data_IF_441935535243
#
_entry.id   IF_441935535243
#
_cell.length_a   1.000
_cell.length_b   1.000
_cell.length_c   1.000
_cell.angle_alpha   90.00
_cell.angle_beta   90.00
_cell.angle_gamma   90.00
#
_symmetry.space_group_name_H-M   'P 1'
#
loop_
_entity.id
_entity.type
_entity.pdbx_description
1 polymer ?
#
# COMPACT_ATOMS: atom_id res chain seq x y z
N UNK A 1 6.59 -0.52 -17.23
CA UNK A 1 7.47 -0.27 -16.41
C UNK A 1 7.58 -1.23 -15.42
N UNK A 2 9.33 -1.61 -15.02
CA UNK A 2 9.19 -2.59 -13.90
C UNK A 2 8.90 -2.31 -12.36
N UNK A 3 8.63 -0.93 -12.08
CA UNK A 3 8.42 -0.54 -10.62
C UNK A 3 7.13 -0.47 -10.79
N UNK A 4 6.29 -0.30 -9.99
CA UNK A 4 4.79 -0.89 -9.19
C UNK A 4 3.97 0.21 -8.20
N UNK A 5 4.87 1.10 -8.09
CA UNK A 5 4.43 2.36 -7.03
C UNK A 5 5.38 3.69 -8.01
N UNK A 6 4.48 5.01 -7.19
CA UNK A 6 4.98 6.00 -8.21
C UNK A 6 6.39 6.89 -7.58
N UNK A 7 6.46 7.92 -8.37
CA UNK A 7 8.13 8.35 -8.51
C UNK A 7 7.71 9.23 -7.22
N UNK A 8 9.03 8.92 -6.24
CA UNK A 8 9.36 10.00 -5.22
C UNK A 8 9.14 11.53 -5.36
N UNK A 9 8.51 12.25 -5.07
CA UNK A 9 8.35 13.28 -5.03
C UNK A 9 9.05 14.72 -4.02
N UNK A 10 9.90 14.97 -4.67
CA UNK A 10 10.35 16.30 -3.52
C UNK A 10 10.93 17.82 -4.07
N UNK A 11 10.95 18.26 -2.90
CA UNK A 11 11.13 19.96 -3.17
C UNK A 11 12.46 20.33 -2.31
N UNK A 12 12.98 20.89 -2.99
CA UNK A 12 14.46 21.78 -2.90
C UNK A 12 13.92 22.88 -2.48
N UNK A 13 14.56 23.78 -1.75
CA UNK A 13 14.96 25.21 -1.30
C UNK A 13 15.95 25.11 -0.94
N UNK A 14 16.81 25.59 -1.02
CA UNK A 14 18.28 26.16 -0.73
C UNK A 14 18.67 24.62 -0.27
N UNK A 15 19.66 24.25 0.72
CA UNK A 15 19.81 23.17 1.07
C UNK A 15 18.91 22.05 2.18
N UNK A 16 17.72 22.50 2.07
CA UNK A 16 16.56 21.40 2.38
C UNK A 16 16.18 20.71 1.35
N UNK A 17 15.70 19.58 1.94
CA UNK A 17 15.21 18.46 0.78
C UNK A 17 14.04 17.93 1.69
N UNK A 18 12.94 17.80 1.12
CA UNK A 18 11.50 17.77 1.80
C UNK A 18 10.69 16.62 0.63
N UNK A 19 10.62 15.65 1.17
CA UNK A 19 9.92 14.73 1.25
C UNK A 19 8.70 14.70 0.70
N UNK A 20 7.55 14.93 -0.49
CA UNK A 20 6.49 15.50 -0.69
C UNK A 20 5.47 14.39 -0.45
N UNK A 21 5.92 13.24 -1.43
CA UNK A 21 5.37 11.77 -1.66
C UNK A 21 6.07 11.16 -1.84
N UNK A 22 6.52 9.82 -0.76
CA UNK A 22 7.08 8.60 -0.68
C UNK A 22 6.74 7.87 -1.82
N UNK A 23 7.80 7.02 -2.71
CA UNK A 23 7.93 6.38 -3.82
C UNK A 23 9.02 5.44 -3.55
N UNK A 24 9.21 4.70 -4.65
CA UNK A 24 10.45 3.82 -5.36
C UNK A 24 11.68 4.12 -4.34
N UNK A 25 12.41 5.38 -4.69
CA UNK A 25 13.27 5.98 -4.64
C UNK A 25 13.20 6.44 -2.62
N UNK A 26 13.52 6.11 -1.67
CA UNK A 26 13.75 6.03 -0.37
C UNK A 26 14.43 7.12 0.39
N UNK A 27 14.51 7.49 1.25
CA UNK A 27 14.98 8.80 1.44
C UNK A 27 16.65 8.33 1.89
N UNK A 28 16.86 6.78 2.68
CA UNK A 28 17.88 6.48 2.85
C UNK A 28 18.84 6.67 1.38
N UNK A 29 18.25 6.43 0.14
CA UNK A 29 19.21 6.28 -1.33
C UNK A 29 19.22 8.30 -1.58
N UNK A 30 17.86 8.44 -0.97
CA UNK A 30 18.79 10.32 -1.56
C UNK A 30 19.93 10.80 -0.51
N UNK A 31 19.53 10.51 0.85
CA UNK A 31 20.64 10.76 1.61
C UNK A 31 22.35 10.03 1.20
N UNK A 32 22.42 9.30 0.31
CA UNK A 32 23.47 8.73 0.32
C UNK A 32 24.18 10.03 -1.08
N UNK A 33 22.92 10.01 -2.09
CA UNK A 33 23.28 10.84 -3.07
C UNK A 33 23.48 12.42 -3.06
N UNK A 34 22.90 12.79 -1.77
CA UNK A 34 22.93 14.25 -1.60
C UNK A 34 23.05 14.34 -0.07
N UNK A 35 24.27 14.11 0.39
CA UNK A 35 24.45 14.01 2.05
C UNK A 35 25.03 15.72 2.97
N UNK A 36 24.82 16.56 1.54
CA UNK A 36 25.22 18.01 2.07
C UNK A 36 23.83 18.48 2.21
N UNK A 37 22.63 17.95 1.94
CA UNK A 37 21.32 18.26 2.10
C UNK A 37 20.70 18.18 3.56
N UNK A 38 19.75 18.75 3.80
CA UNK A 38 19.15 18.76 5.08
C UNK A 38 17.77 18.30 4.88
N UNK A 39 17.72 17.01 5.43
CA UNK A 39 15.81 16.59 5.40
C UNK A 39 14.91 17.36 6.13
N UNK A 40 14.00 18.00 5.28
CA UNK A 40 12.75 18.71 6.09
C UNK A 40 11.76 17.84 6.36
N UNK A 41 11.06 18.57 7.09
CA UNK A 41 9.82 17.79 7.48
C UNK A 41 8.37 17.95 6.66
N UNK A 42 8.17 16.88 5.73
CA UNK A 42 6.86 17.73 4.99
C UNK A 42 4.99 17.80 6.14
N UNK A 43 4.84 18.69 6.13
CA UNK A 43 2.90 18.79 6.33
C UNK A 43 2.73 18.40 5.52
N UNK A 44 1.05 18.38 6.13
CA UNK A 44 0.35 18.30 5.15
C UNK A 44 -0.39 19.31 4.07
N UNK A 45 0.15 20.34 4.13
CA UNK A 45 -0.39 21.23 3.65
C UNK A 45 0.41 20.98 1.79
N UNK A 46 2.13 20.78 2.54
CA UNK A 46 2.84 20.44 1.48
C UNK A 46 2.65 19.39 0.59
N UNK A 47 2.33 18.22 1.65
CA UNK A 47 1.98 16.90 0.49
C UNK A 47 0.37 17.41 -0.50
N UNK A 48 -0.52 17.96 0.00
CA UNK A 48 -1.54 18.39 -0.70
C UNK A 48 -0.70 19.59 -2.41
N UNK A 49 0.32 19.83 -2.05
CA UNK A 49 0.94 20.38 -3.14
C UNK A 49 1.80 19.73 -4.12
N UNK A 50 1.95 18.27 -3.98
CA UNK A 50 2.03 16.91 -4.93
C UNK A 50 1.63 16.29 -5.57
N UNK A 51 1.56 16.30 -7.13
CA UNK A 51 0.68 15.54 -7.97
C UNK A 51 0.31 14.56 -7.59
N UNK A 52 -1.28 13.83 -7.52
CA UNK A 52 -1.40 12.54 -6.99
C UNK A 52 -2.22 12.28 -6.05
N UNK A 53 -2.26 13.24 -5.40
CA UNK A 53 -2.94 13.55 -3.76
C UNK A 53 -4.38 13.44 -4.14
N UNK A 54 -4.91 13.46 -4.86
CA UNK A 54 -6.52 12.55 -4.93
C UNK A 54 -6.78 11.64 -4.06
N UNK A 55 -7.64 11.87 -3.25
CA UNK A 55 -8.01 10.20 -2.64
C UNK A 55 -8.41 9.64 -2.83
N UNK A 56 -8.55 9.49 -4.20
CA UNK A 56 -9.05 8.18 -4.80
C UNK A 56 -8.20 7.99 -6.38
N UNK A 57 -7.09 7.85 -6.09
CA UNK A 57 -6.00 7.56 -7.19
C UNK A 57 -5.78 6.06 -7.54
N UNK A 58 -6.00 5.29 -8.83
CA UNK A 58 -6.12 3.83 -8.86
C UNK A 58 -7.27 3.05 -7.78
N UNK A 59 -7.61 3.31 -7.39
CA UNK A 59 -8.99 2.29 -6.67
C UNK A 59 -9.62 1.91 -7.35
N UNK A 60 -9.49 0.34 -7.61
CA UNK A 60 -10.73 -0.23 -7.93
C UNK A 60 -11.98 0.11 -7.97
N UNK A 61 -13.09 0.07 -8.95
CA UNK A 61 -14.44 0.83 -9.11
C UNK A 61 -15.36 -0.23 -8.47
N UNK A 62 -14.68 -1.13 -8.00
CA UNK A 62 -15.41 -2.16 -6.84
C UNK A 62 -15.14 -1.45 -5.09
N UNK A 63 -16.08 -1.51 -4.39
CA UNK A 63 -15.89 -1.14 -3.22
C UNK A 63 -14.50 -1.99 -2.14
N UNK A 64 -14.01 -1.01 -1.79
CA UNK A 64 -12.36 -1.30 -1.25
C UNK A 64 -11.89 -0.82 -0.21
N UNK A 65 -11.36 -2.00 1.00
CA UNK A 65 -10.78 -1.36 2.13
C UNK A 65 -9.74 -1.92 2.58
N UNK A 66 -8.80 -1.49 3.10
CA UNK A 66 -7.65 -2.32 4.08
C UNK A 66 -8.37 -2.76 5.24
N UNK A 67 -7.61 -4.59 5.05
CA UNK A 67 -8.58 -5.62 6.10
C UNK A 67 -7.72 -6.03 7.01
N UNK A 68 -7.62 -6.15 8.01
CA UNK A 68 -7.13 -6.99 9.05
C UNK A 68 -7.95 -8.11 9.47
N UNK A 69 -7.38 -9.11 9.70
CA UNK A 69 -7.64 -10.53 10.29
C UNK A 69 -7.69 -10.24 11.42
N UNK A 70 -8.95 -10.94 12.43
CA UNK A 70 -8.89 -10.82 13.83
C UNK A 70 -9.90 -11.89 14.61
N UNK A 71 -10.17 -11.79 15.69
CA UNK A 71 -10.48 -12.84 16.25
C UNK A 71 -11.80 -12.31 17.14
N UNK A 72 -11.59 -10.91 17.12
CA UNK A 72 -12.37 -9.79 17.89
C UNK A 72 -14.48 -10.49 17.40
N UNK A 73 -14.67 -10.14 18.11
CA UNK A 73 -16.33 -10.05 18.06
C UNK A 73 -17.00 -9.05 17.39
N UNK A 74 -16.39 -7.88 17.84
CA UNK A 74 -17.20 -7.05 16.44
C UNK A 74 -16.37 -6.85 15.09
N UNK A 75 -15.43 -8.09 15.18
CA UNK A 75 -15.06 -8.08 13.58
C UNK A 75 -15.93 -8.28 12.44
N UNK A 76 -16.20 -7.70 11.25
CA UNK A 76 -17.04 -8.10 10.36
C UNK A 76 -16.73 -9.17 9.85
N UNK A 77 -17.75 -9.91 9.20
CA UNK A 77 -17.68 -11.00 8.31
C UNK A 77 -17.45 -10.56 6.88
N UNK A 78 -16.30 -11.55 6.28
CA UNK A 78 -15.94 -11.46 4.95
C UNK A 78 -17.41 -11.48 4.02
N UNK A 79 -17.63 -10.22 3.09
CA UNK A 79 -18.97 -9.90 2.46
C UNK A 79 -18.94 -11.10 1.36
N UNK A 80 -20.33 -11.94 0.77
CA UNK A 80 -20.33 -12.47 -0.63
C UNK A 80 -19.76 -11.92 -1.47
N UNK A 81 -19.09 -12.34 -2.83
CA UNK A 81 -18.42 -11.29 -3.58
C UNK A 81 -16.69 -10.43 -3.54
N UNK A 82 -16.45 -11.04 -2.47
CA UNK A 82 -14.98 -10.56 -2.19
C UNK A 82 -14.13 -10.89 -3.09
N UNK A 83 -12.97 -9.99 -3.39
CA UNK A 83 -11.34 -10.19 -3.61
C UNK A 83 -10.70 -10.08 -2.29
N UNK A 84 -9.99 -10.99 -2.31
CA UNK A 84 -9.14 -10.76 -1.34
C UNK A 84 -7.52 -10.59 -2.00
N UNK A 85 -6.89 -9.21 -1.94
CA UNK A 85 -5.61 -8.97 -2.15
C UNK A 85 -4.87 -9.39 -0.65
N UNK A 86 -4.07 -10.54 -0.64
CA UNK A 86 -3.25 -10.64 0.35
C UNK A 86 -1.79 -10.16 0.10
N UNK A 87 -1.05 -10.24 1.31
CA UNK A 87 0.36 -9.91 1.39
C UNK A 87 0.91 -10.37 2.40
N UNK A 88 1.98 -11.81 2.73
CA UNK A 88 2.83 -12.58 3.21
C UNK A 88 1.81 -13.42 3.89
N UNK A 89 0.45 -13.75 2.74
CA UNK A 89 -0.46 -14.90 3.29
C UNK A 89 -1.34 -14.42 4.45
N UNK A 90 -1.12 -13.03 5.09
CA UNK A 90 -2.07 -12.57 6.29
C UNK A 90 -3.61 -13.49 6.18
N UNK A 91 -4.50 -13.37 4.66
CA UNK A 91 -5.54 -13.76 4.90
C UNK A 91 -5.56 -15.60 4.06
N UNK A 92 -4.34 -16.19 4.20
CA UNK A 92 -4.34 -17.12 3.66
C UNK A 92 -5.93 -18.33 4.23
N UNK A 93 -5.91 -18.15 5.61
CA UNK A 93 -6.98 -19.10 6.38
C UNK A 93 -8.52 -18.28 5.84
N UNK A 94 -8.49 -17.29 5.53
CA UNK A 94 -9.86 -16.83 4.76
C UNK A 94 -10.29 -16.75 3.02
N UNK A 95 -9.23 -17.58 2.79
CA UNK A 95 -9.06 -17.48 1.17
C UNK A 95 -10.09 -18.17 0.57
N UNK A 96 -11.02 -19.19 1.35
CA UNK A 96 -11.83 -19.91 0.69
C UNK A 96 -13.34 -19.22 0.97
N UNK A 97 -12.90 -17.88 1.50
CA UNK A 97 -14.50 -17.24 1.62
C UNK A 97 -14.42 -16.25 0.15
N UNK A 98 -13.25 -16.23 -0.33
CA UNK A 98 -12.98 -14.99 -1.67
C UNK A 98 -13.50 -15.56 -2.89
N UNK A 99 -14.31 -15.26 -3.85
CA UNK A 99 -14.33 -15.30 -5.11
C UNK A 99 -13.22 -15.78 -5.38
N UNK A 100 -12.10 -14.72 -5.34
CA UNK A 100 -10.69 -14.77 -5.83
C UNK A 100 -9.79 -14.29 -4.96
N UNK A 101 -8.74 -14.64 -5.33
CA UNK A 101 -7.78 -14.60 -3.93
C UNK A 101 -6.31 -14.68 -4.61
N UNK A 102 -5.60 -13.18 -4.28
CA UNK A 102 -3.63 -12.65 -5.18
C UNK A 102 -3.10 -12.60 -3.56
N UNK A 103 -2.41 -13.37 -3.84
CA UNK A 103 -1.21 -12.28 -2.93
C UNK A 103 -0.20 -11.39 -3.87
N UNK A 104 -0.01 -10.48 -2.82
CA UNK A 104 1.24 -9.54 -3.09
C UNK A 104 2.77 -10.05 -3.08
N UNK A 105 3.11 -11.07 -2.51
CA UNK A 105 4.13 -11.57 -2.21
C UNK A 105 3.55 -12.57 -0.80
N UNK A 106 3.78 -13.76 -1.21
CA UNK A 106 3.57 -14.85 0.05
C UNK A 106 4.38 -15.13 0.52
N UNK A 107 6.16 -14.21 0.38
CA UNK A 107 7.17 -14.84 1.41
C UNK A 107 7.24 -13.67 1.80
N UNK A 108 6.51 -12.61 1.68
CA UNK A 108 6.66 -10.98 2.64
C UNK A 108 7.76 -10.08 1.65
N UNK A 109 8.15 -10.39 0.47
CA UNK A 109 8.85 -9.48 -0.24
C UNK A 109 8.57 -8.21 -0.98
N UNK A 110 8.75 -6.71 -0.29
CA UNK A 110 8.03 -5.47 -0.60
C UNK A 110 8.15 -5.57 -1.85
N UNK A 111 9.70 -5.80 -2.75
CA UNK A 111 9.86 -5.23 -4.03
C UNK A 111 8.77 -6.00 -5.05
N UNK A 112 8.24 -7.11 -4.85
CA UNK A 112 7.52 -8.27 -5.28
C UNK A 112 6.08 -7.89 -5.16
N UNK A 113 6.26 -7.50 -4.37
CA UNK A 113 4.46 -6.64 -3.87
C UNK A 113 4.54 -5.55 -4.62
N UNK A 114 5.64 -4.64 -5.03
CA UNK A 114 5.74 -3.10 -5.81
C UNK A 114 5.37 -3.43 -6.87
N UNK A 115 5.93 -4.18 -7.36
CA UNK A 115 5.98 -4.93 -9.24
C UNK A 115 4.86 -5.50 -9.07
N UNK A 116 3.87 -6.24 -8.52
CA UNK A 116 2.72 -6.56 -8.59
C UNK A 116 1.86 -5.97 -8.68
N UNK A 117 1.10 -4.91 -7.62
CA UNK A 117 -0.12 -4.64 -7.37
C UNK A 117 -0.30 -3.46 -8.15
N UNK A 118 -0.39 -3.06 -9.11
CA UNK A 118 -0.96 -2.45 -10.27
C UNK A 118 -1.69 -3.76 -11.27
N UNK A 119 -1.35 -4.64 -11.56
CA UNK A 119 -1.42 -5.59 -12.48
C UNK A 119 -2.88 -6.34 -11.75
N UNK A 120 -2.30 -6.66 -10.48
CA UNK A 120 -3.71 -7.10 -8.84
C UNK A 120 -4.74 -6.20 -8.96
N UNK A 121 -4.20 -4.66 -8.67
CA UNK A 121 -5.33 -3.86 -8.84
C UNK A 121 -6.67 -4.13 -10.10
N UNK A 122 -5.69 -3.89 -10.93
CA UNK A 122 -6.82 -4.47 -12.36
C UNK A 122 -7.58 -5.53 -12.26
N UNK A 123 -6.83 -6.83 -11.85
CA UNK A 123 -7.41 -8.29 -12.10
C UNK A 123 -8.64 -8.06 -10.73
N UNK A 124 -8.25 -7.72 -9.72
CA UNK A 124 -9.17 -7.64 -8.82
C UNK A 124 -10.90 -6.79 -9.20
N UNK A 125 -10.64 -5.51 -10.12
CA UNK A 125 -11.52 -4.73 -10.68
C UNK A 125 -12.36 -5.79 -11.49
N UNK A 126 -11.33 -5.99 -12.21
CA UNK A 126 -12.30 -7.07 -13.60
C UNK A 126 -12.44 -8.64 -12.94
N UNK A 127 -12.67 -8.59 -11.97
CA UNK A 127 -13.02 -10.21 -11.62
C UNK A 127 -14.11 -10.31 -11.74
N UNK A 128 -14.58 -10.92 -12.26
CA UNK A 128 -16.49 -11.25 -12.69
C UNK A 128 -16.86 -11.86 -11.59
N UNK A 129 -18.18 -10.95 -10.96
CA UNK A 129 -18.88 -11.43 -9.83
C UNK A 129 -18.45 -10.12 -8.15
N UNK A 130 -17.15 -9.74 -8.87
CA UNK A 130 -16.74 -8.87 -7.56
C UNK A 130 -17.57 -7.68 -7.61
N UNK A 131 -17.92 -7.73 -6.13
CA UNK A 131 -18.59 -6.20 -5.57
C UNK A 131 -17.47 -5.77 -4.37
N UNK A 132 -16.47 -6.80 -3.89
CA UNK A 132 -16.28 -6.16 -2.75
C UNK A 132 -14.41 -6.71 -2.76
N UNK A 133 -13.87 -5.56 -2.23
CA UNK A 133 -12.26 -6.03 -2.42
C UNK A 133 -11.39 -5.80 -0.78
N UNK A 134 -11.31 -6.61 -0.45
CA UNK A 134 -10.31 -6.50 0.75
C UNK A 134 -8.52 -6.61 0.24
N UNK A 135 -7.95 -5.70 0.81
CA UNK A 135 -6.60 -5.51 0.63
C UNK A 135 -6.17 -5.54 2.05
N UNK A 136 -4.87 -6.86 2.28
CA UNK A 136 -4.38 -7.30 3.42
C UNK A 136 -3.46 -5.74 4.30
N UNK A 137 -3.60 -4.99 5.05
CA UNK A 137 -3.27 -4.20 5.88
C UNK A 137 -1.60 -4.53 5.82
N UNK A 138 -0.81 -3.94 5.33
CA UNK A 138 0.59 -4.12 5.21
C UNK A 138 1.37 -3.63 6.66
N UNK A 139 1.39 -4.38 7.66
CA UNK A 139 1.70 -3.34 9.24
C UNK A 139 3.23 -4.04 8.84
N UNK A 140 4.56 -3.35 9.71
CA UNK A 140 5.75 -3.51 9.48
C UNK A 140 6.29 -4.72 10.29
N UNK A 141 5.50 -5.96 10.94
CA UNK A 141 5.87 -6.81 11.70
C UNK A 141 6.72 -7.72 11.16
N UNK A 142 7.82 -7.60 11.37
CA UNK A 142 9.37 -8.64 11.11
C UNK A 142 9.96 -8.31 9.67
N UNK A 143 10.34 -6.80 9.58
CA UNK A 143 10.73 -6.62 8.33
C UNK A 143 11.55 -5.13 8.69
N UNK A 144 12.07 -5.27 10.65
CA UNK A 144 12.58 -4.34 11.03
C UNK A 144 14.27 -4.19 11.18
N UNK A 145 14.71 -4.84 10.50
CA UNK A 145 16.37 -4.68 9.97
C UNK A 145 16.77 -4.18 9.52
N UNK A 146 15.78 -3.24 8.01
CA UNK A 146 16.52 -2.78 7.00
C UNK A 146 15.36 -1.50 7.08
N UNK A 147 15.84 -0.52 7.15
CA UNK A 147 15.41 0.88 6.59
C UNK A 147 14.70 1.29 5.51
N UNK A 148 15.88 0.72 4.65
CA UNK A 148 14.84 0.70 3.17
C UNK A 148 13.86 0.01 2.94
N UNK A 149 14.01 -1.67 3.40
CA UNK A 149 12.42 -1.79 2.80
C UNK A 149 11.20 -1.54 3.81
N UNK A 150 11.37 -0.83 5.37
CA UNK A 150 10.97 -0.04 5.88
C UNK A 150 9.86 1.24 5.42
N UNK A 151 10.94 1.72 4.49
CA UNK A 151 10.44 3.04 3.44
C UNK A 151 9.51 2.54 2.70
N UNK A 152 9.67 1.42 1.98
CA UNK A 152 9.06 0.60 0.64
C UNK A 152 7.68 0.09 1.34
N UNK A 153 7.93 -0.01 2.15
CA UNK A 153 6.47 -0.62 3.07
C UNK A 153 5.63 0.34 3.03
N UNK A 154 6.10 1.46 3.99
CA UNK A 154 5.51 2.45 3.88
C UNK A 154 5.23 3.68 2.94
N UNK A 155 5.33 3.16 2.04
CA UNK A 155 5.21 3.52 0.35
C UNK A 155 4.46 2.88 -0.24
N UNK A 156 4.26 1.50 -0.34
CA UNK A 156 3.08 0.56 -0.47
C UNK A 156 1.89 0.43 -0.20
N UNK A 157 2.03 0.77 1.53
CA UNK A 157 1.08 1.31 2.24
C UNK A 157 0.30 2.69 2.26
N UNK A 158 0.74 2.96 1.84
CA UNK A 158 0.38 4.88 1.26
C UNK A 158 -0.67 4.79 0.37
N UNK A 159 -0.14 3.81 -0.61
CA UNK A 159 -0.59 3.46 -2.13
C UNK A 159 -1.85 2.70 -1.73
N UNK A 160 -1.80 1.71 -1.00
CA UNK A 160 -2.65 0.57 -1.09
C UNK A 160 -4.18 1.21 -0.25
N UNK A 161 -3.64 1.95 1.20
CA UNK A 161 -4.89 3.18 1.80
C UNK A 161 -5.55 4.05 0.57
N UNK A 162 -4.65 4.66 -0.36
CA UNK A 162 -5.34 5.49 -1.33
C UNK A 162 -6.37 4.70 -1.96
N UNK A 163 -5.92 3.29 -2.69
CA UNK A 163 -6.77 2.82 -3.59
C UNK A 163 -7.91 1.76 -2.85
N UNK A 164 -8.21 2.34 -1.21
CA UNK A 164 -9.18 1.72 -0.42
C UNK A 164 -9.83 3.22 -0.31
N UNK A 165 -9.47 3.97 -0.15
CA UNK A 165 -10.04 5.38 -0.35
C UNK A 165 -9.82 5.73 1.80
N UNK A 166 -9.18 5.15 1.99
CA UNK A 166 -8.34 5.58 3.59
C UNK A 166 -9.29 4.34 4.99
N UNK A 167 -10.42 3.69 3.78
CA UNK A 167 -10.57 2.78 4.91
C UNK A 167 -9.86 1.45 5.36
N UNK A 168 -10.59 1.30 6.74
CA UNK A 168 -9.96 0.08 6.72
C UNK A 168 -10.73 -0.64 7.93
N UNK A 169 -11.15 -1.34 7.50
CA UNK A 169 -11.65 -2.52 8.39
C UNK A 169 -11.16 -3.99 8.83
N UNK A 170 -11.62 -4.09 10.28
CA UNK A 170 -11.48 -5.97 10.91
C UNK A 170 -12.00 -7.04 10.50
N UNK A 171 -11.93 -8.24 10.04
CA UNK A 171 -12.85 -9.15 9.37
C UNK A 171 -12.22 -10.36 10.21
N UNK A 172 -13.64 -11.35 10.47
CA UNK A 172 -13.25 -12.60 11.11
C UNK A 172 -12.21 -13.61 10.26
N UNK A 173 -11.41 -14.13 11.14
CA UNK A 173 -10.46 -16.01 10.47
C UNK A 173 -11.60 -16.55 10.33
#
# INVERSE_FOLDING_TARGET
ATIGIESTVIRLKGNTLTILRPGFITKCQLEEVSPNNVFGICDKNMQLASPGHETKHYAPNIDTVLGRLTNDKDAHEIPKGTVIIDFNRQFASASSKAIRYFDLSPIGCVAEAINKVYNILRDAETTPNANFCIIADIIKSGLENDQHDQELVTSLRDRLLRSASHRIGNYKI
#
